data_IF_236349002783
#
_entry.id   IF_236349002783
#
_cell.length_a   1.000
_cell.length_b   1.000
_cell.length_c   1.000
_cell.angle_alpha   90.00
_cell.angle_beta   90.00
_cell.angle_gamma   90.00
#
_symmetry.space_group_name_H-M   'P 1'
#
loop_
_entity.id
_entity.type
_entity.pdbx_description
1 polymer ?
#
# COMPACT_ATOMS: atom_id res chain seq x y z
N UNK A 1 14.46 19.89 -0.83
CA UNK A 1 13.46 20.01 -1.55
C UNK A 1 12.48 18.67 -2.11
N UNK A 2 11.44 19.31 -1.92
CA UNK A 2 10.74 17.67 -2.90
C UNK A 2 10.23 17.75 -4.09
N UNK A 3 10.83 16.68 -4.79
CA UNK A 3 10.87 16.49 -5.99
C UNK A 3 9.38 16.39 -6.66
N UNK A 4 8.53 16.98 -7.97
CA UNK A 4 7.66 16.76 -8.53
C UNK A 4 7.84 15.93 -9.18
N UNK A 5 7.17 14.47 -9.10
CA UNK A 5 7.39 13.39 -10.34
C UNK A 5 5.60 13.28 -10.84
N UNK A 6 5.15 13.64 -11.82
CA UNK A 6 4.00 13.94 -12.72
C UNK A 6 3.62 12.53 -12.91
N UNK A 7 2.51 12.50 -13.11
CA UNK A 7 1.32 11.19 -13.18
C UNK A 7 -0.03 11.26 -13.60
N UNK A 8 0.02 11.70 -15.10
CA UNK A 8 -1.52 11.70 -16.21
C UNK A 8 -2.45 13.24 -15.14
N UNK A 9 -3.14 13.43 -16.15
CA UNK A 9 -3.91 14.81 -16.18
C UNK A 9 -4.55 15.45 -14.52
N UNK A 10 -4.57 14.42 -13.62
CA UNK A 10 -5.00 14.48 -12.76
C UNK A 10 -5.03 13.66 -11.39
N UNK A 11 -3.56 13.54 -10.95
CA UNK A 11 -2.43 13.31 -10.04
C UNK A 11 -1.27 13.54 -9.64
N UNK A 12 -0.53 13.58 -8.25
CA UNK A 12 0.83 14.34 -8.91
C UNK A 12 1.26 13.30 -7.70
N UNK A 13 2.62 12.99 -8.00
CA UNK A 13 3.26 12.53 -6.39
C UNK A 13 4.52 13.38 -6.17
N UNK A 14 4.44 13.70 -4.82
CA UNK A 14 5.41 14.57 -4.11
C UNK A 14 6.19 13.84 -3.21
N UNK A 15 7.59 13.63 -3.55
CA UNK A 15 8.43 12.98 -2.47
C UNK A 15 9.23 13.67 -1.63
N UNK A 16 9.72 13.28 -0.53
CA UNK A 16 10.52 13.40 0.05
C UNK A 16 10.99 12.29 1.09
N UNK A 17 12.22 12.59 1.73
CA UNK A 17 13.45 11.52 2.17
C UNK A 17 12.39 11.49 3.56
N UNK A 18 12.51 9.99 4.38
CA UNK A 18 11.75 9.51 5.40
C UNK A 18 13.18 10.27 6.60
N UNK A 19 13.00 11.15 7.68
CA UNK A 19 13.75 11.04 8.59
C UNK A 19 14.28 10.02 9.69
N UNK A 20 15.60 9.90 8.83
CA UNK A 20 16.50 8.19 9.39
C UNK A 20 17.59 8.30 8.00
N UNK A 21 18.61 8.29 8.57
CA UNK A 21 20.03 7.84 7.45
C UNK A 21 19.50 7.26 6.68
N UNK A 22 19.72 7.03 5.16
CA UNK A 22 19.42 5.87 4.00
C UNK A 22 20.10 5.32 4.28
N UNK A 23 19.96 4.03 4.08
CA UNK A 23 20.81 2.89 3.71
C UNK A 23 21.36 3.01 2.30
N UNK A 24 22.63 3.13 2.53
CA UNK A 24 23.48 3.65 1.24
C UNK A 24 23.20 2.87 -0.34
N UNK A 25 22.09 2.10 -0.17
CA UNK A 25 21.83 1.44 -1.72
C UNK A 25 20.11 1.76 -1.44
N UNK A 26 19.20 2.52 -2.47
CA UNK A 26 18.01 2.42 -2.10
C UNK A 26 17.68 2.30 -3.25
N UNK A 27 17.11 0.70 -3.20
CA UNK A 27 16.44 0.07 -3.92
C UNK A 27 15.40 0.68 -4.36
N UNK A 28 14.37 0.34 -5.31
CA UNK A 28 13.13 0.67 -5.68
C UNK A 28 12.15 -0.35 -4.72
N UNK A 29 11.61 -0.12 -4.02
CA UNK A 29 10.67 -0.98 -3.17
C UNK A 29 9.87 -1.41 -3.96
N UNK A 30 9.15 -0.20 -4.49
CA UNK A 30 7.80 -0.77 -5.31
C UNK A 30 7.64 0.01 -6.55
N UNK A 31 7.31 -0.44 -7.87
CA UNK A 31 7.39 0.16 -9.15
C UNK A 31 6.17 -0.39 -9.61
N UNK A 32 5.58 0.20 -10.33
CA UNK A 32 3.97 0.29 -10.79
C UNK A 32 4.44 0.59 -12.03
N UNK A 33 4.00 0.13 -13.49
CA UNK A 33 4.00 0.37 -14.56
C UNK A 33 2.78 0.45 -15.54
N UNK A 34 2.42 1.21 -15.97
CA UNK A 34 1.19 1.27 -17.43
C UNK A 34 0.05 0.63 -16.64
N UNK A 35 -0.23 1.14 -14.93
CA UNK A 35 -1.19 0.24 -14.17
C UNK A 35 -2.59 0.79 -14.59
N UNK A 36 -3.75 0.17 -14.83
CA UNK A 36 -4.85 0.13 -15.71
C UNK A 36 -5.74 -0.26 -14.64
N UNK A 37 -7.27 0.42 -14.06
CA UNK A 37 -8.36 0.09 -13.15
C UNK A 37 -9.41 0.69 -13.84
N UNK A 38 -10.30 -0.01 -14.23
CA UNK A 38 -11.97 0.43 -14.47
C UNK A 38 -13.31 -0.60 -13.79
N UNK A 39 -14.00 0.10 -13.72
CA UNK A 39 -15.23 0.16 -12.97
C UNK A 39 -16.18 0.88 -13.41
N UNK A 40 -17.06 -0.30 -14.14
CA UNK A 40 -18.63 -0.31 -14.56
C UNK A 40 -18.52 0.74 -16.33
N UNK A 41 -17.20 0.40 -17.13
CA UNK A 41 -16.87 1.43 -17.86
C UNK A 41 -16.21 2.67 -17.63
N UNK A 42 -15.97 2.98 -16.39
CA UNK A 42 -15.42 4.12 -15.86
C UNK A 42 -13.71 3.97 -15.71
N UNK A 43 -12.82 4.71 -16.59
CA UNK A 43 -11.22 4.18 -16.08
C UNK A 43 -10.76 4.83 -15.06
N UNK A 44 -10.72 4.23 -14.34
CA UNK A 44 -10.22 5.19 -12.86
C UNK A 44 -8.97 5.06 -12.52
N UNK A 45 -7.82 3.98 -13.17
CA UNK A 45 -6.69 4.63 -13.45
C UNK A 45 -6.32 3.89 -15.10
N UNK A 46 -5.12 4.81 -15.70
CA UNK A 46 -5.36 4.67 -16.70
C UNK A 46 -3.52 4.76 -17.47
N UNK A 47 -3.20 3.96 -17.40
CA UNK A 47 -1.86 4.17 -17.87
C UNK A 47 -0.86 4.63 -16.63
N UNK A 48 -0.92 4.23 -15.19
CA UNK A 48 -0.41 4.89 -14.02
C UNK A 48 0.82 4.46 -14.16
N UNK A 49 1.90 5.23 -13.66
CA UNK A 49 3.23 4.96 -13.37
C UNK A 49 3.88 5.28 -11.95
N UNK A 50 4.30 4.26 -11.12
CA UNK A 50 4.90 5.12 -9.80
C UNK A 50 6.06 3.95 -9.31
N UNK A 51 6.76 4.39 -8.47
CA UNK A 51 8.23 4.19 -8.37
C UNK A 51 8.91 5.08 -7.03
N UNK A 52 8.11 3.85 -5.78
CA UNK A 52 8.31 4.25 -4.48
C UNK A 52 10.31 3.65 -3.95
N UNK A 53 10.68 4.30 -3.61
CA UNK A 53 12.38 3.80 -3.08
C UNK A 53 11.94 3.96 -1.33
N UNK A 54 13.51 3.07 -0.93
CA UNK A 54 13.34 2.60 0.22
C UNK A 54 13.88 3.66 1.10
N UNK A 55 13.20 4.27 2.50
CA UNK A 55 13.54 5.61 2.95
C UNK A 55 13.05 7.10 2.33
N UNK A 56 11.83 7.01 1.36
CA UNK A 56 11.42 8.08 0.82
C UNK A 56 9.69 7.96 1.27
N UNK A 57 8.75 8.87 1.42
CA UNK A 57 7.95 9.60 1.57
C UNK A 57 7.19 9.78 0.63
N UNK A 58 6.14 8.76 0.20
CA UNK A 58 5.67 9.57 -0.77
C UNK A 58 4.16 9.91 -0.81
N UNK A 59 3.71 11.05 -1.72
CA UNK A 59 2.00 11.60 -1.33
C UNK A 59 1.42 11.35 -2.57
N UNK A 60 0.86 10.69 -2.96
CA UNK A 60 -0.21 10.59 -3.64
C UNK A 60 -1.26 11.78 -3.49
N UNK A 61 -1.65 13.20 -4.35
CA UNK A 61 -2.14 14.33 -3.93
C UNK A 61 -3.37 13.84 -5.79
N UNK A 62 -4.35 14.52 -5.55
CA UNK A 62 -4.95 14.54 -6.71
C UNK A 62 -6.43 14.72 -6.51
N UNK A 63 -7.71 15.03 -7.52
CA UNK A 63 -9.53 15.31 -7.35
C UNK A 63 -9.78 14.30 -7.08
N UNK A 64 -10.77 14.38 -6.02
CA UNK A 64 -12.01 12.94 -5.69
C UNK A 64 -12.38 12.47 -7.16
N UNK A 65 -12.21 11.42 -7.32
CA UNK A 65 -12.30 10.06 -8.26
C UNK A 65 -10.95 9.65 -9.26
N UNK A 66 -9.47 10.73 -9.00
CA UNK A 66 -8.60 10.54 -9.53
C UNK A 66 -8.02 9.10 -9.61
N UNK A 67 -8.62 8.22 -8.76
CA UNK A 67 -8.47 6.37 -9.04
C UNK A 67 -6.98 6.41 -7.27
N UNK A 68 -6.64 7.88 -6.52
CA UNK A 68 -5.77 7.73 -5.63
C UNK A 68 -6.12 6.54 -4.68
N UNK A 69 -6.99 6.07 -4.08
CA UNK A 69 -7.91 4.89 -3.45
C UNK A 69 -7.95 3.73 -4.11
N UNK A 70 -8.52 3.53 -5.60
CA UNK A 70 -7.96 2.41 -6.08
C UNK A 70 -6.73 2.14 -6.60
N UNK A 71 -5.45 2.51 -6.52
CA UNK A 71 -4.31 2.92 -6.33
C UNK A 71 -3.64 1.92 -5.46
N UNK A 72 -4.31 2.80 -3.75
CA UNK A 72 -3.94 2.02 -2.70
C UNK A 72 -4.09 0.49 -2.30
N UNK A 73 -5.79 0.66 -2.84
CA UNK A 73 -6.37 -0.44 -2.56
C UNK A 73 -5.71 -1.93 -3.64
N UNK A 74 -5.31 -1.48 -4.78
CA UNK A 74 -4.37 -2.27 -5.34
C UNK A 74 -3.03 -2.93 -4.79
N UNK A 75 -1.92 -1.61 -4.41
CA UNK A 75 -1.21 -2.09 -3.51
C UNK A 75 -1.12 -2.61 -2.40
N UNK A 76 -2.66 -2.50 -1.57
CA UNK A 76 -3.05 -2.89 -0.75
C UNK A 76 -3.34 -5.05 -0.95
N UNK A 77 -3.76 -5.30 -2.06
CA UNK A 77 -3.52 -6.82 -2.75
C UNK A 77 -5.07 -7.01 -2.45
N UNK A 78 -5.80 -5.90 -2.36
CA UNK A 78 -7.50 -5.70 -1.80
C UNK A 78 -8.38 -5.45 -3.08
N UNK A 79 -7.48 -5.31 -4.32
CA UNK A 79 -8.24 -5.15 -5.43
C UNK A 79 -7.02 -5.71 -6.66
N UNK A 80 -7.54 -6.57 -7.68
CA UNK A 80 -6.46 -6.63 -8.85
C UNK A 80 -7.01 -6.13 -9.85
N UNK A 81 -5.41 -5.33 -10.50
CA UNK A 81 -5.29 -4.19 -12.01
C UNK A 81 -6.05 -4.96 -13.19
N UNK A 82 -6.52 -4.23 -13.96
CA UNK A 82 -7.17 -4.62 -15.06
C UNK A 82 -5.51 -5.24 -16.28
N UNK A 83 -4.76 -4.36 -15.78
CA UNK A 83 -3.30 -4.34 -16.38
C UNK A 83 -2.57 -3.66 -15.74
N UNK A 84 -1.33 -3.65 -16.70
CA UNK A 84 -0.18 -2.96 -16.37
C UNK A 84 1.19 -4.00 -15.19
N UNK A 85 1.88 -3.70 -14.59
CA UNK A 85 3.00 -4.66 -14.13
C UNK A 85 3.46 -3.97 -12.45
N UNK A 86 3.54 -4.89 -11.49
CA UNK A 86 3.81 -4.32 -10.11
C UNK A 86 5.31 -5.34 -9.52
N UNK A 87 6.32 -4.72 -9.49
CA UNK A 87 7.60 -5.11 -8.93
C UNK A 87 8.00 -4.54 -7.28
N UNK A 88 8.23 -5.47 -6.79
CA UNK A 88 8.70 -5.03 -5.80
C UNK A 88 9.91 -5.77 -5.08
N UNK A 89 10.63 -4.85 -4.88
CA UNK A 89 12.59 -5.07 -4.79
C UNK A 89 12.68 -5.87 -5.92
N UNK A 90 12.34 -5.04 -7.46
CA UNK A 90 12.67 -5.69 -8.51
C UNK A 90 12.31 -6.76 -9.48
N UNK A 91 11.53 -7.28 -8.41
CA UNK A 91 10.66 -9.26 -8.51
C UNK A 91 8.74 -8.56 -9.25
N UNK A 92 8.78 -8.94 -10.25
CA UNK A 92 7.07 -9.12 -10.27
C UNK A 92 6.46 -9.88 -9.98
N UNK A 93 5.67 -9.05 -9.21
CA UNK A 93 4.88 -9.54 -8.21
C UNK A 93 3.03 -9.38 -8.61
N UNK A 94 2.61 -10.29 -7.78
CA UNK A 94 0.75 -10.59 -7.98
C UNK A 94 0.33 -10.05 -6.49
N UNK A 95 -0.27 -9.38 -6.35
CA UNK A 95 -0.94 -9.26 -5.08
C UNK A 95 -2.52 -9.27 -4.71
N UNK A 96 -2.66 -11.23 -4.77
CA UNK A 96 -3.97 -11.86 -5.00
C UNK A 96 -4.88 -11.16 -3.40
N UNK A 97 -4.04 -10.68 -2.16
CA UNK A 97 -4.97 -10.77 -1.01
C UNK A 97 -3.81 -9.39 -0.39
N UNK A 98 -5.16 -8.84 1.13
CA UNK A 98 -4.21 -7.95 1.69
C UNK A 98 -3.08 -9.06 2.70
N UNK A 99 -3.66 -10.48 2.84
CA UNK A 99 -2.31 -11.00 3.10
C UNK A 99 -1.44 -11.52 2.72
N UNK A 100 -1.18 -11.74 1.35
CA UNK A 100 -0.42 -11.65 0.47
C UNK A 100 0.55 -10.19 0.19
N UNK A 101 0.06 -9.50 0.03
CA UNK A 101 0.88 -7.89 0.48
C UNK A 101 1.63 -8.05 1.50
N UNK A 102 0.79 -7.91 2.91
CA UNK A 102 1.62 -7.81 3.70
C UNK A 102 2.33 -9.35 4.79
N UNK A 103 2.40 -10.07 3.47
CA UNK A 103 3.85 -11.37 3.94
C UNK A 103 4.87 -10.50 3.42
N UNK A 104 4.86 -9.65 2.26
CA UNK A 104 5.74 -9.17 1.15
C UNK A 104 6.08 -7.77 1.76
N UNK A 105 5.56 -7.50 3.16
CA UNK A 105 5.80 -6.49 4.20
C UNK A 105 5.41 -4.90 3.57
N UNK A 106 3.99 -5.14 3.11
CA UNK A 106 3.50 -4.18 2.31
C UNK A 106 2.22 -3.74 3.04
N UNK A 107 1.85 -2.57 3.83
CA UNK A 107 1.14 -2.77 4.91
C UNK A 107 0.08 -1.27 4.11
N UNK A 108 -1.41 -1.58 4.56
CA UNK A 108 -2.26 0.03 4.51
C UNK A 108 -2.87 -0.02 5.56
N UNK A 109 -2.79 1.43 5.69
CA UNK A 109 -3.79 1.98 7.25
C UNK A 109 -4.81 2.36 5.90
N UNK A 110 -6.12 2.18 6.70
CA UNK A 110 -7.23 3.04 6.38
C UNK A 110 -7.65 3.85 6.73
N UNK A 111 -8.35 4.79 5.85
CA UNK A 111 -9.71 6.38 6.43
C UNK A 111 -9.99 6.24 7.86
N UNK A 112 -10.32 4.97 7.47
CA UNK A 112 -11.64 5.00 9.22
C UNK A 112 -10.64 3.71 9.84
N UNK A 113 -10.94 4.28 10.96
CA UNK A 113 -10.66 3.19 12.10
C UNK A 113 -11.42 1.79 12.48
N UNK A 114 -11.18 1.13 11.91
CA UNK A 114 -11.80 -0.17 12.56
C UNK A 114 -11.15 -1.31 13.96
N UNK A 115 -11.52 -0.01 14.74
CA UNK A 115 -11.25 -0.67 16.44
C UNK A 115 -12.37 -1.14 16.97
N UNK A 116 -11.64 -2.05 17.96
CA UNK A 116 -12.73 -2.90 19.01
C UNK A 116 -12.57 -1.88 20.09
N UNK A 117 -13.85 -1.07 20.76
CA UNK A 117 -13.24 -0.07 21.55
C UNK A 117 -13.21 -0.61 22.83
N UNK A 118 -13.89 -1.55 23.32
CA UNK A 118 -14.36 -2.87 24.38
C UNK A 118 -13.26 -3.98 24.54
N UNK A 119 -11.93 -3.71 23.77
CA UNK A 119 -10.53 -4.03 23.85
C UNK A 119 -9.36 -3.50 24.24
N UNK A 120 -8.54 -3.94 24.62
CA UNK A 120 -7.26 -3.28 25.13
C UNK A 120 -6.47 -3.00 23.83
N UNK A 121 -5.39 -1.99 24.05
CA UNK A 121 -4.81 -1.54 23.01
C UNK A 121 -4.16 -2.95 22.39
N UNK A 122 -3.26 -3.75 23.48
CA UNK A 122 -2.34 -4.88 22.90
C UNK A 122 -3.53 -5.75 22.19
N UNK A 123 -4.71 -5.94 22.25
CA UNK A 123 -5.54 -6.72 21.53
C UNK A 123 -6.15 -6.46 20.69
N UNK A 124 -5.91 -4.83 20.28
CA UNK A 124 -6.61 -4.62 19.11
C UNK A 124 -5.20 -4.87 17.68
N UNK A 125 -3.96 -4.46 18.53
CA UNK A 125 -2.60 -4.47 17.80
C UNK A 125 -2.70 -6.40 17.48
N UNK A 126 -3.00 -7.21 17.86
CA UNK A 126 -3.13 -8.28 17.84
C UNK A 126 -4.11 -9.05 16.97
N UNK A 127 -5.58 -8.22 16.37
CA UNK A 127 -6.40 -8.75 15.70
C UNK A 127 -5.83 -10.08 14.60
N UNK A 128 -6.22 -10.63 14.31
CA UNK A 128 -6.17 -11.46 13.24
C UNK A 128 -4.68 -11.96 13.15
N UNK A 129 -3.91 -12.00 14.26
CA UNK A 129 -3.17 -12.63 15.02
C UNK A 129 -2.31 -12.99 15.90
N UNK A 130 -4.07 -13.35 16.80
CA UNK A 130 -3.58 -13.47 18.33
C UNK A 130 -2.97 -14.68 18.18
N UNK A 131 -2.17 -14.59 19.53
CA UNK A 131 -1.25 -15.57 20.00
C UNK A 131 -2.37 -17.08 20.22
N UNK A 132 -1.39 -18.24 19.39
CA UNK A 132 -2.25 -19.41 19.72
C UNK A 132 -1.71 -20.28 20.53
N UNK A 133 -2.14 -21.79 21.25
CA UNK A 133 -1.66 -22.16 21.96
C UNK A 133 -2.04 -23.95 21.86
N UNK A 134 -1.73 -24.62 20.95
CA UNK A 134 -2.57 -25.82 20.66
C UNK A 134 -3.71 -25.34 19.83
N UNK A 135 -3.69 -24.55 18.78
CA UNK A 135 -4.96 -24.39 18.29
C UNK A 135 -5.78 -23.20 18.85
N UNK A 136 -5.73 -22.85 20.19
CA UNK A 136 -6.75 -22.09 21.10
C UNK A 136 -6.30 -20.53 21.14
N UNK A 137 -6.94 -20.02 21.23
CA UNK A 137 -6.24 -18.27 21.19
C UNK A 137 -5.95 -18.21 22.78
N UNK A 138 -4.59 -18.12 23.30
CA UNK A 138 -4.04 -17.67 24.28
C UNK A 138 -4.53 -16.42 24.96
N UNK A 139 -5.46 -16.77 26.37
CA UNK A 139 -5.50 -15.09 26.82
C UNK A 139 -4.59 -14.93 27.49
N UNK A 140 -3.40 -15.04 27.89
CA UNK A 140 -2.06 -15.32 28.81
C UNK A 140 -2.17 -13.20 28.42
N UNK A 141 -2.20 -12.82 29.20
CA UNK A 141 -2.34 -11.11 29.51
C UNK A 141 -1.24 -10.52 28.67
N UNK A 142 -1.71 -9.88 27.73
CA UNK A 142 -1.38 -9.04 26.51
C UNK A 142 -2.47 -8.15 26.55
#
# INVERSE_FOLDING_TARGET
>A
MPTEEGMGDHALVVTRPASGKPDAEAIDEVCVEELTKSFGGVRTLDSMDLTVKTGQIHAVVGENGAGKSTLMKILAGALRPDGGTIRFRGEPITLESPAAARRRGVGIVYQELSLFPHRSVLANLFVNREPTRFGLISRRET
#
